data_IF_707143977257
#
_entry.id   IF_707143977257
#
_cell.length_a   1.000
_cell.length_b   1.000
_cell.length_c   1.000
_cell.angle_alpha   90.00
_cell.angle_beta   90.00
_cell.angle_gamma   90.00
#
_symmetry.space_group_name_H-M   'P 1'
#
loop_
_entity.id
_entity.type
_entity.pdbx_description
1 polymer ?
#
# COMPACT_ATOMS: atom_id res chain seq x y z
N UNK A 1 -6.00 -7.72 -58.74
CA UNK A 1 -6.96 -9.65 -58.60
C UNK A 1 -6.66 -9.76 -57.38
N UNK A 2 -7.91 -9.52 -56.45
CA UNK A 2 -9.56 -9.99 -56.86
C UNK A 2 -9.86 -8.86 -56.75
N UNK A 3 -11.13 -8.15 -57.01
CA UNK A 3 -12.60 -7.85 -56.81
C UNK A 3 -13.68 -8.60 -56.82
N UNK A 4 -14.27 -8.89 -55.57
CA UNK A 4 -15.40 -9.70 -56.50
C UNK A 4 -16.57 -8.67 -55.20
N UNK A 5 -17.20 -8.14 -55.64
CA UNK A 5 -18.47 -7.53 -55.60
C UNK A 5 -19.64 -8.73 -55.17
N UNK A 6 -20.67 -8.42 -54.09
CA UNK A 6 -21.93 -9.16 -54.65
C UNK A 6 -22.82 -8.50 -53.16
N UNK A 7 -23.94 -8.03 -53.90
CA UNK A 7 -24.80 -7.32 -53.29
C UNK A 7 -26.38 -8.09 -52.99
N UNK A 8 -27.13 -8.13 -51.85
CA UNK A 8 -27.93 -8.48 -51.40
C UNK A 8 -28.73 -10.19 -52.33
N UNK A 9 -29.98 -10.24 -51.85
CA UNK A 9 -31.44 -10.12 -50.56
C UNK A 9 -31.34 -10.71 -49.43
N UNK A 10 -31.91 -10.49 -48.11
CA UNK A 10 -32.11 -11.69 -47.59
C UNK A 10 -32.53 -10.72 -46.00
N UNK A 11 -33.95 -10.70 -45.67
CA UNK A 11 -34.95 -10.09 -45.14
C UNK A 11 -35.29 -11.53 -44.40
N UNK A 12 -34.57 -12.03 -43.12
CA UNK A 12 -35.03 -12.95 -42.17
C UNK A 12 -35.30 -12.43 -40.61
N UNK A 13 -35.67 -13.19 -40.23
CA UNK A 13 -36.74 -12.43 -38.68
C UNK A 13 -35.01 -13.03 -37.89
N UNK A 14 -33.83 -12.59 -38.11
CA UNK A 14 -32.38 -13.85 -37.05
C UNK A 14 -31.69 -12.53 -37.20
N UNK A 15 -31.86 -11.22 -36.97
CA UNK A 15 -31.05 -9.96 -37.27
C UNK A 15 -31.53 -9.01 -35.65
N UNK A 16 -32.47 -9.67 -35.01
CA UNK A 16 -33.19 -8.86 -33.94
C UNK A 16 -32.45 -9.16 -32.41
N UNK A 17 -31.77 -10.18 -32.48
CA UNK A 17 -31.16 -10.51 -30.80
C UNK A 17 -29.71 -10.15 -30.55
N UNK A 18 -28.99 -9.50 -31.04
CA UNK A 18 -27.23 -8.98 -31.83
C UNK A 18 -27.05 -7.48 -31.64
N UNK A 19 -28.03 -6.61 -31.31
CA UNK A 19 -27.89 -5.39 -31.00
C UNK A 19 -27.31 -5.40 -29.40
N UNK A 20 -26.58 -5.90 -28.93
CA UNK A 20 -26.25 -5.29 -27.81
C UNK A 20 -26.22 -3.67 -26.94
N UNK A 21 -26.43 -2.95 -26.88
CA UNK A 21 -26.84 -1.24 -26.87
C UNK A 21 -25.33 -1.04 -26.58
N UNK A 22 -24.46 -0.79 -27.76
CA UNK A 22 -23.12 -0.11 -27.61
C UNK A 22 -22.81 0.82 -26.50
N UNK A 23 -23.97 1.96 -26.23
CA UNK A 23 -24.17 2.76 -25.32
C UNK A 23 -23.93 2.43 -24.38
N UNK A 24 -24.04 1.02 -23.43
CA UNK A 24 -24.30 0.85 -22.00
C UNK A 24 -22.97 0.44 -21.50
N UNK A 25 -21.97 -0.33 -22.64
CA UNK A 25 -20.79 -0.56 -22.12
C UNK A 25 -19.98 0.38 -22.05
N UNK A 26 -20.23 1.24 -23.35
CA UNK A 26 -19.31 3.13 -23.26
C UNK A 26 -19.95 3.80 -21.89
N UNK A 27 -21.36 4.05 -21.51
CA UNK A 27 -21.34 4.30 -20.18
C UNK A 27 -21.22 3.61 -18.93
N UNK A 28 -20.47 2.66 -18.89
CA UNK A 28 -20.20 2.04 -18.22
C UNK A 28 -18.75 2.10 -17.67
N UNK A 29 -17.88 2.30 -18.91
CA UNK A 29 -16.32 2.35 -18.92
C UNK A 29 -16.04 4.02 -18.33
N UNK A 30 -16.36 4.84 -18.96
CA UNK A 30 -17.03 6.46 -18.44
C UNK A 30 -17.12 6.35 -17.11
N UNK A 31 -17.69 5.66 -16.63
CA UNK A 31 -17.94 6.31 -14.79
C UNK A 31 -17.20 5.21 -14.57
N UNK A 32 -16.54 3.95 -14.89
CA UNK A 32 -15.77 3.54 -14.22
C UNK A 32 -14.47 4.14 -14.33
N UNK A 33 -13.74 5.07 -15.25
CA UNK A 33 -12.93 5.83 -15.63
C UNK A 33 -13.07 6.86 -14.76
N UNK A 34 -14.17 7.48 -14.67
CA UNK A 34 -14.61 8.82 -13.53
C UNK A 34 -14.35 8.76 -12.42
N UNK A 35 -14.79 7.25 -12.08
CA UNK A 35 -14.65 6.58 -10.76
C UNK A 35 -13.54 6.44 -10.05
N UNK A 36 -12.73 6.25 -10.36
CA UNK A 36 -11.14 5.82 -10.60
C UNK A 36 -10.48 7.30 -10.19
N UNK A 37 -10.74 7.95 -11.53
CA UNK A 37 -9.63 9.57 -11.59
C UNK A 37 -10.24 10.80 -10.33
N UNK A 38 -11.54 10.26 -9.80
CA UNK A 38 -12.02 10.89 -8.55
C UNK A 38 -11.09 10.27 -7.48
N UNK A 39 -11.48 9.00 -7.32
CA UNK A 39 -10.39 8.21 -6.26
C UNK A 39 -9.01 8.48 -5.91
N UNK A 40 -8.44 9.11 -7.45
CA UNK A 40 -6.82 9.29 -7.27
C UNK A 40 -6.83 10.45 -6.53
N UNK A 41 -7.75 11.53 -7.44
CA UNK A 41 -8.00 12.51 -7.11
C UNK A 41 -8.07 13.40 -5.85
N UNK A 42 -8.53 12.34 -4.73
CA UNK A 42 -8.89 12.07 -3.68
C UNK A 42 -8.23 11.76 -2.78
N UNK A 43 -7.08 10.58 -3.15
CA UNK A 43 -6.09 9.63 -2.43
C UNK A 43 -4.58 11.05 -2.13
N UNK A 44 -4.07 12.48 -2.61
CA UNK A 44 -3.45 12.87 -2.49
C UNK A 44 -2.24 12.33 -3.20
N UNK A 45 -1.35 13.37 -3.53
CA UNK A 45 -0.17 12.49 -4.01
C UNK A 45 0.77 13.04 -3.14
N UNK A 46 2.40 12.53 -2.89
CA UNK A 46 3.25 13.00 -2.40
C UNK A 46 4.17 14.07 -3.59
N UNK A 47 4.32 15.45 -2.70
CA UNK A 47 5.01 16.49 -3.91
C UNK A 47 6.48 16.01 -4.65
N UNK A 48 7.32 15.55 -3.33
CA UNK A 48 8.14 14.35 -3.82
C UNK A 48 8.82 13.13 -3.61
N UNK A 49 9.54 12.53 -4.42
CA UNK A 49 10.01 11.27 -3.87
C UNK A 49 11.11 11.42 -2.67
N UNK A 50 11.44 12.50 -2.23
CA UNK A 50 12.32 12.67 -1.19
C UNK A 50 11.99 12.91 0.05
N UNK A 51 10.29 13.73 -0.08
CA UNK A 51 9.54 13.70 0.63
C UNK A 51 8.72 12.47 2.16
N UNK A 52 8.38 11.58 0.05
CA UNK A 52 8.61 9.87 0.89
C UNK A 52 9.18 9.91 1.87
N UNK A 53 10.93 9.47 1.01
CA UNK A 53 12.05 8.67 1.82
C UNK A 53 11.99 9.35 3.32
N UNK A 54 11.99 10.73 3.17
CA UNK A 54 11.99 11.45 4.84
C UNK A 54 10.87 10.94 5.67
N UNK A 55 10.16 10.52 5.46
CA UNK A 55 8.87 10.17 6.16
C UNK A 55 9.21 8.24 6.38
N UNK A 56 9.97 7.93 5.73
CA UNK A 56 9.89 6.43 5.62
C UNK A 56 11.23 6.49 6.91
N UNK A 57 12.26 7.04 6.53
CA UNK A 57 13.27 7.35 7.44
C UNK A 57 13.37 7.65 9.05
N UNK A 58 12.34 8.98 9.43
CA UNK A 58 11.82 9.02 10.24
C UNK A 58 10.87 8.31 10.87
N UNK A 59 9.86 7.28 10.02
CA UNK A 59 9.22 6.11 10.72
C UNK A 59 10.06 5.32 10.97
N UNK A 60 11.44 4.79 10.67
CA UNK A 60 12.31 3.79 10.83
C UNK A 60 13.22 3.99 12.25
N UNK A 61 13.51 5.55 12.55
CA UNK A 61 14.39 6.42 13.45
C UNK A 61 13.87 6.86 14.53
N UNK A 62 13.40 6.08 15.52
CA UNK A 62 12.48 6.29 16.82
C UNK A 62 13.60 6.90 17.49
N UNK A 63 12.83 7.20 18.89
CA UNK A 63 13.73 7.68 20.12
C UNK A 63 14.53 6.50 20.81
N UNK A 64 13.39 5.48 20.68
CA UNK A 64 13.87 4.10 21.01
C UNK A 64 14.47 3.43 20.41
N UNK A 65 15.52 3.36 19.40
CA UNK A 65 16.71 3.34 19.05
C UNK A 65 17.94 3.79 19.51
N UNK A 66 17.44 4.75 19.91
CA UNK A 66 18.73 5.86 20.47
C UNK A 66 19.23 5.44 21.89
N UNK A 67 18.29 4.85 22.88
CA UNK A 67 18.56 4.16 24.15
C UNK A 67 18.77 2.79 24.09
N UNK A 68 17.93 1.98 23.22
CA UNK A 68 17.67 0.73 23.32
C UNK A 68 18.96 0.09 22.80
N UNK A 69 19.12 0.86 21.52
CA UNK A 69 20.57 -0.26 20.66
C UNK A 69 22.13 0.64 21.94
N UNK A 70 22.27 1.07 22.61
CA UNK A 70 23.22 1.49 22.84
C UNK A 70 23.67 0.15 24.10
N UNK A 71 22.26 0.18 25.03
CA UNK A 71 22.12 -0.42 26.09
C UNK A 71 22.22 -1.66 25.76
N UNK A 72 21.60 -2.59 24.39
CA UNK A 72 21.85 -4.10 24.34
C UNK A 72 23.23 -4.25 24.06
N UNK A 73 24.03 -2.99 22.70
CA UNK A 73 25.62 -3.58 22.41
C UNK A 73 25.76 -3.81 23.92
N UNK A 74 25.94 -2.77 24.88
CA UNK A 74 26.92 -3.31 26.34
C UNK A 74 26.47 -4.43 27.01
N UNK A 75 25.24 -4.88 27.02
CA UNK A 75 24.79 -6.31 28.00
C UNK A 75 25.29 -7.16 26.92
N UNK A 76 25.69 -7.27 25.82
CA UNK A 76 26.15 -8.58 25.05
C UNK A 76 27.19 -8.19 24.32
N UNK A 77 28.08 -7.47 24.86
CA UNK A 77 29.51 -7.99 24.12
C UNK A 77 30.35 -6.74 23.73
N UNK A 78 29.47 -5.56 23.52
CA UNK A 78 29.69 -4.53 22.76
C UNK A 78 29.35 -4.42 21.56
N UNK A 79 30.46 -4.13 20.64
CA UNK A 79 30.57 -4.34 19.56
C UNK A 79 30.68 -5.70 18.61
N UNK A 80 30.92 -6.56 19.49
CA UNK A 80 30.09 -8.32 18.75
C UNK A 80 29.06 -8.42 18.46
N UNK A 81 28.10 -8.15 19.15
CA UNK A 81 26.43 -8.15 19.00
C UNK A 81 25.65 -7.78 17.62
N UNK A 82 26.99 -6.23 16.85
CA UNK A 82 26.76 -5.39 15.95
C UNK A 82 26.51 -6.78 14.81
N UNK A 83 27.52 -7.63 15.03
CA UNK A 83 27.56 -8.64 13.61
C UNK A 83 26.47 -9.18 13.29
N UNK A 84 25.59 -10.07 14.28
CA UNK A 84 24.44 -10.89 14.03
C UNK A 84 23.16 -9.45 13.62
N UNK A 85 23.04 -8.75 14.66
CA UNK A 85 22.52 -7.36 14.32
C UNK A 85 22.22 -6.50 13.14
N UNK A 86 23.51 -6.33 12.52
CA UNK A 86 23.80 -6.53 11.05
C UNK A 86 22.81 -7.27 10.27
N UNK A 87 23.41 -8.59 10.12
CA UNK A 87 23.07 -9.71 9.45
C UNK A 87 21.47 -9.81 9.54
N UNK A 88 20.81 -9.81 10.62
CA UNK A 88 19.14 -9.93 10.76
C UNK A 88 18.85 -9.00 10.41
N UNK A 89 19.14 -7.38 10.04
CA UNK A 89 19.04 -6.52 9.44
C UNK A 89 19.09 -6.48 7.87
N UNK A 90 20.01 -6.96 7.35
CA UNK A 90 20.01 -7.02 5.68
C UNK A 90 18.99 -8.63 5.58
N UNK A 91 19.24 -9.67 6.30
CA UNK A 91 18.23 -10.47 6.15
C UNK A 91 17.04 -10.60 6.25
N UNK A 92 16.83 -10.28 7.05
CA UNK A 92 15.19 -9.94 7.68
C UNK A 92 15.03 -8.14 7.72
N UNK A 93 15.40 -7.36 7.82
CA UNK A 93 14.84 -6.34 8.26
C UNK A 93 14.82 -5.31 6.52
N UNK A 94 15.59 -5.71 6.26
CA UNK A 94 15.69 -5.38 4.63
C UNK A 94 14.48 -6.04 4.08
N UNK A 95 14.87 -7.11 3.87
CA UNK A 95 13.57 -7.41 2.97
C UNK A 95 11.90 -7.12 3.54
N UNK A 96 11.50 -7.95 4.22
CA UNK A 96 10.67 -6.98 5.34
C UNK A 96 9.77 -5.71 4.75
N UNK A 97 10.83 -4.72 5.20
CA UNK A 97 10.65 -3.45 4.68
C UNK A 97 10.50 -3.11 2.91
N UNK A 98 11.51 -3.89 2.78
CA UNK A 98 11.04 -3.55 1.40
C UNK A 98 9.53 -4.01 0.32
N UNK A 99 9.52 -5.10 1.29
CA UNK A 99 8.10 -5.92 0.78
C UNK A 99 6.91 -5.33 1.76
N UNK A 100 6.81 -4.81 2.44
CA UNK A 100 5.79 -3.82 3.15
C UNK A 100 5.78 -2.67 1.98
N UNK A 101 7.10 -1.61 1.91
CA UNK A 101 6.71 -0.52 0.72
C UNK A 101 6.15 -1.03 -0.77
N UNK A 102 6.24 -2.14 -1.64
CA UNK A 102 5.56 -2.78 -2.67
C UNK A 102 4.04 -3.28 -2.32
N UNK A 103 3.90 -3.78 -1.33
CA UNK A 103 2.42 -4.47 -1.08
C UNK A 103 1.76 -2.99 -0.61
N UNK A 104 2.05 -2.17 -0.08
CA UNK A 104 1.80 -0.23 0.08
C UNK A 104 1.63 0.53 -1.27
N UNK A 105 2.64 0.13 -1.99
CA UNK A 105 2.21 0.87 -3.25
C UNK A 105 1.14 0.06 -4.74
N UNK A 106 1.46 -1.16 -4.49
CA UNK A 106 0.62 -2.16 -5.43
C UNK A 106 -1.16 -2.15 -5.03
N UNK A 107 -0.83 -2.02 -3.46
CA UNK A 107 -2.28 -2.24 -2.78
C UNK A 107 -3.34 -1.08 -3.05
N UNK A 108 -3.08 0.10 -2.77
CA UNK A 108 -2.97 1.61 -3.16
C UNK A 108 -3.92 2.11 -2.26
N UNK A 109 -4.52 0.99 -1.15
CA UNK A 109 -5.58 1.27 0.23
C UNK A 109 -5.01 0.87 0.94
N UNK A 110 -5.34 1.66 2.24
CA UNK A 110 -5.09 1.84 3.69
C UNK A 110 -4.83 -0.10 4.15
N UNK A 111 -4.25 -0.07 5.17
CA UNK A 111 -3.58 -1.72 6.09
C UNK A 111 -4.86 -2.39 6.33
N UNK A 112 -6.32 -2.30 6.58
CA UNK A 112 -7.26 -2.83 6.55
C UNK A 112 -7.69 -3.30 4.82
N UNK A 113 -7.36 -2.28 4.07
CA UNK A 113 -8.21 -2.59 2.26
C UNK A 113 -7.28 -3.66 1.86
N UNK A 114 -6.04 -3.37 2.30
CA UNK A 114 -4.70 -4.59 1.52
C UNK A 114 -5.25 -6.28 1.69
N UNK A 115 -5.76 -6.56 3.33
CA UNK A 115 -6.38 -7.63 3.02
C UNK A 115 -7.91 -8.39 2.46
N UNK A 116 -8.32 -7.33 1.75
CA UNK A 116 -9.41 -7.67 1.21
C UNK A 116 -8.97 -8.86 -0.20
N UNK A 117 -7.86 -9.21 -0.16
CA UNK A 117 -7.41 -10.29 -1.05
C UNK A 117 -7.40 -11.53 -1.13
N UNK A 118 -7.47 -11.26 0.60
CA UNK A 118 -7.29 -12.84 1.12
C UNK A 118 -8.26 -12.79 2.69
N UNK A 119 -9.49 -12.90 2.66
CA UNK A 119 -10.32 -12.79 3.82
C UNK A 119 -9.71 -13.76 5.09
N UNK A 120 -9.26 -14.63 4.86
CA UNK A 120 -8.35 -14.84 6.36
C UNK A 120 -7.12 -14.11 6.85
N UNK A 121 -7.03 -13.26 6.57
CA UNK A 121 -6.16 -12.55 7.36
C UNK A 121 -6.75 -10.96 7.75
N UNK A 122 -8.24 -10.83 7.14
CA UNK A 122 -8.47 -9.37 7.56
C UNK A 122 -8.49 -9.68 9.18
N UNK A 123 -8.39 -10.28 9.94
CA UNK A 123 -8.14 -10.17 11.31
C UNK A 123 -6.63 -8.84 11.93
N UNK A 124 -5.77 -9.95 10.89
CA UNK A 124 -4.40 -8.88 10.84
C UNK A 124 -4.50 -7.69 10.77
N UNK A 125 -5.02 -6.98 10.04
CA UNK A 125 -5.21 -5.32 9.42
C UNK A 125 -6.01 -4.76 10.51
N UNK A 126 -7.37 -5.47 11.31
CA UNK A 126 -7.64 -4.29 12.81
C UNK A 126 -6.62 -4.66 14.00
N UNK A 127 -5.69 -6.01 13.73
CA UNK A 127 -4.90 -6.03 15.11
C UNK A 127 -3.68 -5.11 14.56
N UNK A 128 -3.16 -4.61 13.36
CA UNK A 128 -1.97 -3.72 13.58
C UNK A 128 -2.80 -2.40 13.78
N UNK A 129 -3.99 -1.83 13.43
CA UNK A 129 -4.84 -0.64 14.17
C UNK A 129 -4.86 -0.36 15.61
N UNK A 130 -5.10 -1.93 16.45
CA UNK A 130 -5.26 -1.91 17.61
C UNK A 130 -3.13 -1.55 18.40
N UNK A 131 -2.71 -2.30 18.09
CA UNK A 131 -1.47 -2.19 18.16
C UNK A 131 -0.75 -0.35 17.73
N UNK A 132 -0.97 0.06 16.98
CA UNK A 132 -0.86 1.36 16.36
C UNK A 132 -1.50 2.17 17.60
N UNK A 133 -2.48 1.76 18.32
CA UNK A 133 -3.71 2.87 18.65
C UNK A 133 -2.28 2.78 20.00
N UNK A 134 -2.24 1.77 20.91
CA UNK A 134 -1.48 1.38 22.10
C UNK A 134 -0.27 1.87 21.71
N UNK A 135 0.36 1.65 21.17
CA UNK A 135 2.18 2.10 20.71
C UNK A 135 1.96 4.00 20.72
N UNK A 136 1.13 4.36 19.87
CA UNK A 136 0.54 5.88 19.78
C UNK A 136 0.17 6.55 21.38
N UNK A 137 -0.43 6.15 21.83
CA UNK A 137 -1.25 6.72 22.99
C UNK A 137 0.12 6.46 24.58
N UNK A 138 1.08 5.32 24.61
CA UNK A 138 1.91 5.33 24.92
C UNK A 138 3.24 6.13 24.88
N UNK A 139 3.73 6.61 23.33
CA UNK A 139 4.55 7.34 22.62
C UNK A 139 4.24 9.03 23.06
N UNK A 140 3.26 8.86 22.55
CA UNK A 140 2.50 10.67 23.56
C UNK A 140 2.90 11.25 24.94
N UNK A 141 2.77 9.93 25.47
CA UNK A 141 2.78 10.84 26.85
C UNK A 141 4.81 10.54 27.12
N UNK A 142 5.14 10.10 26.56
CA UNK A 142 6.69 9.90 26.44
C UNK A 142 7.13 11.42 26.06
N UNK A 143 6.30 11.36 24.55
CA UNK A 143 6.81 12.97 24.15
C UNK A 143 6.27 14.19 25.02
N UNK A 144 4.85 14.28 25.64
CA UNK A 144 4.92 15.35 26.74
C UNK A 144 5.94 15.69 28.09
N UNK A 145 6.03 13.93 28.40
CA UNK A 145 7.47 14.66 29.63
C UNK A 145 8.44 15.35 29.63
N UNK A 146 9.13 15.34 28.49
CA UNK A 146 10.32 16.73 28.15
C UNK A 146 9.44 17.97 27.68
N UNK A 147 8.38 18.01 27.38
CA UNK A 147 7.77 19.72 27.25
C UNK A 147 7.53 20.19 28.60
N UNK A 148 6.94 19.28 29.64
CA UNK A 148 6.44 19.87 30.85
C UNK A 148 7.65 19.87 31.88
N UNK A 149 9.19 19.48 31.48
CA UNK A 149 10.20 19.95 31.91
C UNK A 149 10.88 20.72 31.19
#
# INVERSE_FOLDING_TARGET
MFSRSNSHPGNGPADAYTQVPTNITSAKSINAGAKTAERDANRGQWASKTEFMLSCIGYAVGIGNVWRFPYLCYRSGGGAFLVPYLLMLFLCGIPLFFMEIVMGQFSSVGCIGVFRLAPLFKGAGFAIVIVNFICTCYYSVIIAYPIMF
#
